data_IF_863111945448
#
_entry.id   IF_863111945448
#
_cell.length_a   1.000
_cell.length_b   1.000
_cell.length_c   1.000
_cell.angle_alpha   90.00
_cell.angle_beta   90.00
_cell.angle_gamma   90.00
#
_symmetry.space_group_name_H-M   'P 1'
#
loop_
_entity.id
_entity.type
_entity.pdbx_description
1 polymer ?
#
# COMPACT_ATOMS: atom_id res chain seq x y z
N UNK A 1 0.97 17.91 -2.10
CA UNK A 1 0.42 16.84 -2.56
C UNK A 1 1.68 15.96 -3.58
N UNK A 2 2.61 16.35 -4.24
CA UNK A 2 3.81 15.60 -4.94
C UNK A 2 4.40 14.80 -3.87
N UNK A 3 5.24 15.36 -2.69
CA UNK A 3 5.44 15.04 -2.12
C UNK A 3 4.94 13.58 -1.38
N UNK A 4 4.07 13.90 -0.63
CA UNK A 4 3.31 12.97 -0.36
C UNK A 4 2.92 11.59 -1.41
N UNK A 5 2.43 11.54 -2.88
CA UNK A 5 2.88 10.44 -3.72
C UNK A 5 3.90 10.22 -3.61
N UNK A 6 4.60 10.85 -3.69
CA UNK A 6 6.17 10.06 -3.73
C UNK A 6 6.60 9.52 -2.65
N UNK A 7 6.18 10.01 -1.02
CA UNK A 7 6.45 8.97 -0.20
C UNK A 7 5.57 7.61 0.05
N UNK A 8 4.61 7.51 -1.12
CA UNK A 8 3.36 6.63 -0.94
C UNK A 8 4.44 5.59 -2.37
N UNK A 9 5.15 5.88 -2.61
CA UNK A 9 5.34 5.04 -4.05
C UNK A 9 6.53 4.64 -3.67
N UNK A 10 7.48 5.05 -2.31
CA UNK A 10 8.45 4.59 -1.58
C UNK A 10 8.28 3.58 -0.95
N UNK A 11 6.74 4.09 -0.01
CA UNK A 11 5.93 2.96 0.73
C UNK A 11 5.73 1.47 -0.11
N UNK A 12 5.17 1.64 -0.93
CA UNK A 12 4.96 0.23 -2.00
C UNK A 12 6.42 -0.47 -2.72
N UNK A 13 7.50 0.58 -2.34
CA UNK A 13 8.76 -0.53 -2.28
C UNK A 13 9.03 -0.88 -1.42
N UNK A 14 8.98 -0.11 -0.49
CA UNK A 14 9.75 -1.24 0.70
C UNK A 14 8.00 -2.42 0.99
N UNK A 15 7.40 -2.70 0.34
CA UNK A 15 6.25 -3.27 0.63
C UNK A 15 6.50 -4.33 -0.04
N UNK A 16 6.61 -4.25 -1.44
CA UNK A 16 7.35 -5.54 -2.05
C UNK A 16 8.82 -6.12 -1.20
N UNK A 17 9.46 -5.32 -1.04
CA UNK A 17 10.44 -5.62 -0.23
C UNK A 17 10.31 -5.89 0.61
N UNK A 18 9.34 -6.11 1.57
CA UNK A 18 9.42 -6.58 2.81
C UNK A 18 8.32 -7.81 2.65
N UNK A 19 7.61 -8.08 1.54
CA UNK A 19 6.82 -9.53 1.13
C UNK A 19 8.06 -10.25 0.69
N UNK A 20 9.00 -10.22 -0.36
CA UNK A 20 10.03 -10.75 -0.60
C UNK A 20 10.82 -10.94 0.35
N UNK A 21 11.50 -10.62 1.24
CA UNK A 21 11.53 -10.62 2.51
C UNK A 21 10.78 -12.31 3.58
N UNK A 22 9.64 -12.13 3.68
CA UNK A 22 8.51 -12.86 4.03
C UNK A 22 8.81 -14.05 3.32
N UNK A 23 9.05 -14.14 2.22
CA UNK A 23 8.45 -15.65 1.04
C UNK A 23 10.13 -16.15 1.09
N UNK A 24 11.21 -15.16 1.05
CA UNK A 24 12.59 -16.03 1.76
C UNK A 24 13.13 -16.60 2.95
N UNK A 25 12.45 -16.11 4.02
CA UNK A 25 12.89 -16.30 5.12
C UNK A 25 11.48 -17.41 5.80
N UNK A 26 10.37 -17.67 5.16
CA UNK A 26 9.13 -17.83 5.47
C UNK A 26 9.08 -17.74 7.16
N UNK A 27 9.22 -16.70 7.66
CA UNK A 27 8.49 -16.18 9.00
C UNK A 27 7.92 -14.93 8.55
N UNK A 28 6.66 -14.82 9.59
CA UNK A 28 5.65 -13.69 9.35
C UNK A 28 6.60 -12.57 10.31
N UNK A 29 6.15 -11.13 10.04
CA UNK A 29 6.44 -10.29 10.90
C UNK A 29 6.16 -10.19 12.04
N UNK A 30 6.49 -9.92 13.11
CA UNK A 30 5.11 -9.49 14.38
C UNK A 30 4.61 -8.69 14.15
N UNK A 31 2.97 -9.14 14.18
CA UNK A 31 2.01 -8.21 14.19
C UNK A 31 1.72 -6.62 14.78
N UNK A 32 2.30 -6.93 16.00
CA UNK A 32 2.17 -5.73 16.89
C UNK A 32 2.99 -4.97 17.17
N UNK A 33 4.74 -5.44 17.14
CA UNK A 33 5.32 -4.33 16.84
C UNK A 33 5.81 -3.44 15.13
N UNK A 34 5.59 -4.66 14.33
CA UNK A 34 6.08 -4.10 12.83
C UNK A 34 4.48 -3.94 12.01
N UNK A 35 3.57 -4.72 12.34
CA UNK A 35 2.46 -5.06 11.15
C UNK A 35 1.74 -3.90 11.45
N UNK A 36 0.97 -3.77 12.51
CA UNK A 36 0.10 -2.83 13.10
C UNK A 36 0.57 -1.45 12.75
N UNK A 37 1.74 -0.80 12.99
CA UNK A 37 2.50 0.83 13.40
C UNK A 37 2.59 0.85 11.99
N UNK A 38 3.05 -0.06 10.78
CA UNK A 38 3.12 0.13 9.50
C UNK A 38 2.02 0.12 8.81
N UNK A 39 1.17 -0.33 9.13
CA UNK A 39 -0.18 0.03 8.53
C UNK A 39 -0.94 0.93 8.81
N UNK A 40 -0.93 2.02 10.03
CA UNK A 40 -1.04 2.69 10.66
C UNK A 40 -0.59 3.82 10.29
N UNK A 41 0.76 3.96 9.90
CA UNK A 41 1.29 5.17 9.04
C UNK A 41 0.70 4.88 7.50
N UNK A 42 1.05 3.88 6.98
CA UNK A 42 0.17 3.91 5.57
C UNK A 42 -1.23 4.32 5.75
N UNK A 43 -2.53 4.18 6.60
CA UNK A 43 -3.69 5.03 6.87
C UNK A 43 -3.39 6.39 6.89
N UNK A 44 -2.64 6.96 7.67
CA UNK A 44 -2.44 8.39 8.02
C UNK A 44 -2.06 8.87 6.54
N UNK A 45 -1.38 8.45 5.81
CA UNK A 45 -1.05 9.12 4.46
C UNK A 45 -2.09 8.61 3.70
N UNK A 46 -2.93 7.64 3.65
CA UNK A 46 -3.77 8.00 2.76
C UNK A 46 -4.89 8.67 3.02
N UNK A 47 -5.36 9.08 4.35
CA UNK A 47 -6.16 9.85 5.25
C UNK A 47 -5.75 11.22 4.37
N UNK A 48 -4.41 11.65 4.95
CA UNK A 48 -4.11 12.66 4.24
C UNK A 48 -4.20 12.81 2.42
N UNK A 49 -3.86 12.08 1.78
CA UNK A 49 -4.16 12.00 0.38
C UNK A 49 -5.60 12.12 -0.03
N UNK A 50 -6.80 11.76 0.67
CA UNK A 50 -8.00 11.75 0.21
C UNK A 50 -8.33 13.84 0.58
N UNK A 51 -7.57 14.16 1.42
CA UNK A 51 -7.84 15.73 1.13
C UNK A 51 -7.49 16.18 -0.11
N UNK A 52 -6.92 15.47 -0.80
CA UNK A 52 -6.78 16.47 -2.25
C UNK A 52 -7.23 15.56 -2.68
N UNK A 53 -8.54 14.65 -2.77
CA UNK A 53 -9.55 14.46 -3.51
C UNK A 53 -10.30 14.96 -4.87
N UNK A 54 -10.41 16.07 -4.47
CA UNK A 54 -10.99 16.76 -5.84
C UNK A 54 -9.88 16.78 -6.82
N UNK A 55 -8.71 17.00 -6.45
CA UNK A 55 -7.23 17.76 -7.40
C UNK A 55 -7.14 16.38 -8.10
N UNK A 56 -7.22 15.26 -7.78
CA UNK A 56 -6.83 14.07 -8.14
C UNK A 56 -7.84 13.75 -9.01
N UNK A 57 -9.27 13.29 -9.24
CA UNK A 57 -10.04 12.86 -9.65
C UNK A 57 -10.40 14.28 -10.63
N UNK A 58 -9.86 15.24 -10.66
CA UNK A 58 -9.92 16.32 -11.88
C UNK A 58 -8.87 15.90 -13.08
N UNK A 59 -7.97 15.22 -12.67
CA UNK A 59 -6.72 14.89 -13.68
C UNK A 59 -7.17 13.72 -14.39
N UNK A 60 -6.64 13.66 -15.46
CA UNK A 60 -7.09 12.86 -16.94
C UNK A 60 -6.80 11.33 -16.38
N UNK A 61 -7.10 10.49 -17.00
CA UNK A 61 -7.26 9.16 -16.50
C UNK A 61 -7.56 8.73 -15.12
N UNK A 62 -7.98 9.83 -14.14
CA UNK A 62 -8.20 9.25 -12.46
C UNK A 62 -9.83 9.51 -12.53
N UNK A 63 -10.40 8.68 -12.02
CA UNK A 63 -12.11 8.51 -11.93
C UNK A 63 -12.30 8.20 -10.39
N UNK A 64 -13.40 8.52 -9.70
CA UNK A 64 -13.47 8.54 -8.88
C UNK A 64 -13.72 6.93 -7.93
N UNK A 65 -13.78 5.77 -8.84
CA UNK A 65 -13.80 4.28 -8.74
C UNK A 65 -12.28 4.05 -8.57
N UNK A 66 -11.41 4.32 -9.81
CA UNK A 66 -10.02 3.86 -9.79
C UNK A 66 -9.26 4.84 -8.52
N UNK A 67 -9.73 5.58 -7.55
CA UNK A 67 -8.70 6.50 -6.51
C UNK A 67 -9.40 5.33 -5.47
N UNK A 68 -10.93 5.12 -5.21
CA UNK A 68 -11.01 4.42 -4.18
C UNK A 68 -10.74 3.14 -4.48
N UNK A 69 -10.43 2.22 -5.26
CA UNK A 69 -9.53 1.23 -6.03
C UNK A 69 -7.76 1.44 -5.18
N UNK A 70 -7.29 2.23 -5.47
CA UNK A 70 -5.84 2.09 -5.28
C UNK A 70 -5.80 2.70 -3.63
N UNK A 71 -6.36 3.40 -3.29
CA UNK A 71 -6.50 3.43 -1.36
C UNK A 71 -6.49 1.84 -1.48
N UNK A 72 -8.07 1.19 -1.50
CA UNK A 72 -8.20 -0.27 -0.67
C UNK A 72 -6.99 -0.96 -1.18
N UNK A 73 -6.29 -0.70 -2.28
CA UNK A 73 -5.04 -1.97 -3.03
C UNK A 73 -4.37 -1.60 -1.62
N UNK A 74 -4.04 -0.15 -1.49
CA UNK A 74 -2.47 -0.34 -0.43
C UNK A 74 -2.86 0.01 0.53
N UNK A 75 -3.77 -0.10 1.36
CA UNK A 75 -4.18 -0.62 2.77
C UNK A 75 -4.46 -2.03 2.75
N UNK A 76 -4.65 -3.19 1.47
CA UNK A 76 -4.65 -3.96 1.55
C UNK A 76 -2.78 -4.76 1.83
N UNK A 77 -2.10 -4.06 0.89
CA UNK A 77 -0.64 -4.50 0.77
C UNK A 77 -0.07 -4.01 2.10
N UNK A 78 -0.60 -2.84 2.73
CA UNK A 78 0.35 -2.67 3.92
C UNK A 78 0.18 -3.85 4.60
N UNK A 79 -0.88 -4.19 5.07
CA UNK A 79 -0.86 -5.85 5.73
C UNK A 79 -0.10 -6.88 4.76
N UNK A 80 -0.62 -7.07 4.15
CA UNK A 80 -0.48 -8.26 3.31
C UNK A 80 0.93 -8.75 3.11
N UNK A 81 1.88 -7.64 2.62
CA UNK A 81 2.62 -7.70 2.48
C UNK A 81 3.79 -7.94 3.82
N UNK A 82 3.33 -8.50 4.27
CA UNK A 82 4.50 -9.06 5.90
C UNK A 82 4.07 -10.50 6.37
N UNK A 83 2.65 -11.02 5.50
CA UNK A 83 2.48 -12.55 5.84
C UNK A 83 3.30 -13.38 4.83
N UNK A 84 4.09 -14.38 4.65
CA UNK A 84 4.49 -15.27 4.12
C UNK A 84 3.42 -16.71 3.59
N UNK A 85 2.17 -16.77 4.07
CA UNK A 85 0.70 -17.09 2.93
C UNK A 85 0.30 -16.34 2.04
N UNK A 86 0.43 -14.63 2.17
CA UNK A 86 0.24 -14.05 0.74
C UNK A 86 0.07 -14.04 -0.49
N UNK A 87 -0.65 -14.63 -1.65
CA UNK A 87 -0.23 -15.05 -2.52
C UNK A 87 0.57 -14.45 -3.29
N UNK A 88 1.66 -14.92 -4.18
CA UNK A 88 2.73 -14.05 -4.85
C UNK A 88 1.68 -12.92 -5.95
N UNK A 89 0.79 -13.95 -6.53
CA UNK A 89 -0.19 -13.97 -7.70
C UNK A 89 -0.27 -12.48 -7.51
N UNK A 90 -1.50 -12.08 -6.38
CA UNK A 90 -2.72 -11.33 -6.16
C UNK A 90 -1.95 -10.74 -5.56
N UNK A 91 -0.43 -10.43 -4.81
CA UNK A 91 0.07 -9.43 -4.12
C UNK A 91 0.52 -8.40 -5.35
N UNK A 92 0.98 -9.33 -6.88
CA UNK A 92 1.86 -8.58 -7.89
C UNK A 92 0.42 -7.69 -8.63
N UNK A 93 -0.72 -8.51 -8.64
CA UNK A 93 -1.81 -7.71 -9.49
C UNK A 93 -2.47 -6.70 -8.42
N UNK A 94 -2.20 -6.36 -7.45
CA UNK A 94 -2.39 -5.12 -6.65
C UNK A 94 -1.20 -4.50 -7.04
N UNK A 95 -0.37 -4.71 -6.86
CA UNK A 95 0.68 -3.68 -7.35
C UNK A 95 0.62 -3.12 -8.33
N UNK A 96 0.36 -3.93 -9.26
CA UNK A 96 0.22 -3.03 -10.96
C UNK A 96 -0.97 -2.43 -11.46
N UNK A 97 -2.02 -2.60 -10.60
CA UNK A 97 -3.42 -1.51 -10.47
C UNK A 97 -3.22 -0.47 -9.64
#
# INVERSE_FOLDING_TARGET
MRKLIEQLISDIDEMNHRFERVKSSEVDYDFYKVVKPYAHSIDSKLNELNNYYQQIINTPYMTPLKFNLLISNIQSLSVECHFKRTSRKLFTEKIKS
#
